data_IF_995369112513
#
_entry.id   IF_995369112513
#
_cell.length_a   1.000
_cell.length_b   1.000
_cell.length_c   1.000
_cell.angle_alpha   90.00
_cell.angle_beta   90.00
_cell.angle_gamma   90.00
#
_symmetry.space_group_name_H-M   'P 1'
#
loop_
_entity.id
_entity.type
_entity.pdbx_description
1 polymer ?
#
# COMPACT_ATOMS: atom_id res chain seq x y z
N UNK A 1 -22.32 -5.33 36.17
CA UNK A 1 -21.54 -5.34 35.53
C UNK A 1 -20.19 -5.64 34.94
N UNK A 2 -20.08 -6.70 34.07
CA UNK A 2 -19.26 -7.39 33.68
C UNK A 2 -17.98 -6.60 32.64
N UNK A 3 -16.38 -6.31 33.56
CA UNK A 3 -15.59 -5.80 32.58
C UNK A 3 -14.95 -6.62 31.76
N UNK A 4 -15.81 -6.08 30.24
CA UNK A 4 -14.78 -7.36 29.29
C UNK A 4 -13.30 -6.79 28.90
N UNK A 5 -12.49 -7.50 29.74
CA UNK A 5 -11.27 -7.74 29.72
C UNK A 5 -10.13 -8.01 27.86
N UNK A 6 -10.56 -7.01 27.40
CA UNK A 6 -10.08 -7.85 26.02
C UNK A 6 -8.63 -8.09 26.16
N UNK A 7 -8.34 -9.42 25.96
CA UNK A 7 -6.88 -9.37 25.49
C UNK A 7 -6.24 -8.72 24.79
N UNK A 8 -5.22 -8.35 25.09
CA UNK A 8 -4.61 -6.80 24.73
C UNK A 8 -3.91 -7.07 23.07
N UNK A 9 -3.77 -8.41 22.97
CA UNK A 9 -3.73 -9.01 21.71
C UNK A 9 -4.60 -8.95 20.98
N UNK A 10 -5.76 -9.11 20.55
CA UNK A 10 -7.15 -8.84 19.75
C UNK A 10 -7.08 -7.53 19.75
N UNK A 11 -7.35 -6.94 21.00
CA UNK A 11 -6.89 -5.29 20.68
C UNK A 11 -6.59 -4.58 19.76
N UNK A 12 -4.69 -5.06 19.52
CA UNK A 12 -4.58 -4.12 18.88
C UNK A 12 -4.10 -4.79 16.97
N UNK A 13 -4.72 -6.15 16.82
CA UNK A 13 -5.18 -6.54 15.42
C UNK A 13 -6.34 -6.08 15.37
N UNK A 14 -7.48 -5.34 15.69
CA UNK A 14 -8.36 -5.27 16.01
C UNK A 14 -8.84 -3.43 15.62
N UNK A 15 -7.54 -3.18 16.39
CA UNK A 15 -7.76 -1.32 16.02
C UNK A 15 -6.63 -1.14 15.01
N UNK A 16 -5.44 -2.02 14.19
CA UNK A 16 -4.58 -1.83 13.62
C UNK A 16 -5.71 -2.15 11.87
N UNK A 17 -6.44 -3.20 12.13
CA UNK A 17 -7.06 -3.31 11.26
C UNK A 17 -7.98 -1.85 11.17
N UNK A 18 -8.90 -1.28 12.10
CA UNK A 18 -9.90 -0.41 12.36
C UNK A 18 -8.93 0.62 11.20
N UNK A 19 -7.71 0.81 12.23
CA UNK A 19 -6.90 2.01 11.52
C UNK A 19 -6.59 1.62 10.09
N UNK A 20 -6.16 1.11 9.57
CA UNK A 20 -5.74 0.59 7.90
C UNK A 20 -7.09 1.01 7.07
N UNK A 21 -8.20 0.38 7.38
CA UNK A 21 -9.47 0.93 6.86
C UNK A 21 -9.90 2.18 6.98
N UNK A 22 -9.74 3.04 7.35
CA UNK A 22 -10.15 4.65 8.06
C UNK A 22 -9.38 5.20 7.08
N UNK A 23 -8.06 4.62 7.28
CA UNK A 23 -6.65 6.00 6.89
C UNK A 23 -6.86 5.43 5.01
N UNK A 24 -7.48 4.10 4.54
CA UNK A 24 -7.14 3.89 3.29
C UNK A 24 -8.83 4.34 2.36
N UNK A 25 -9.90 4.30 3.39
CA UNK A 25 -11.35 4.79 2.80
C UNK A 25 -10.71 6.40 2.91
N UNK A 26 -10.04 6.85 3.73
CA UNK A 26 -9.89 8.48 3.40
C UNK A 26 -9.17 9.08 2.32
N UNK A 27 -8.09 8.20 2.00
CA UNK A 27 -7.13 8.16 0.53
C UNK A 27 -7.88 7.76 -0.66
N UNK A 28 -8.97 7.10 -0.19
CA UNK A 28 -9.65 6.44 -1.26
C UNK A 28 -10.43 7.48 -1.54
N UNK A 29 -11.35 8.72 -0.86
CA UNK A 29 -12.03 9.31 -1.31
C UNK A 29 -11.49 10.88 -1.90
N UNK A 30 -9.93 11.04 -1.55
CA UNK A 30 -9.76 11.96 -2.10
C UNK A 30 -8.98 11.68 -3.32
N UNK A 31 -8.58 10.29 -3.61
CA UNK A 31 -8.31 9.76 -5.04
C UNK A 31 -9.51 9.57 -5.81
N UNK A 32 -10.18 9.74 -5.98
CA UNK A 32 -11.78 9.33 -6.13
C UNK A 32 -11.91 10.81 -6.58
N UNK A 33 -12.01 12.30 -5.82
CA UNK A 33 -12.26 13.53 -6.35
C UNK A 33 -11.23 14.20 -7.08
N UNK A 34 -9.76 13.43 -7.07
CA UNK A 34 -8.82 13.53 -7.80
C UNK A 34 -8.87 13.23 -9.78
N UNK A 35 -9.27 12.24 -9.67
CA UNK A 35 -9.26 11.53 -10.57
C UNK A 35 -9.70 12.61 -12.05
N UNK A 36 -8.75 12.74 -13.45
CA UNK A 36 -8.99 13.29 -13.97
C UNK A 36 -10.31 12.24 -15.07
N UNK A 37 -11.52 13.30 -15.64
CA UNK A 37 -12.33 13.07 -16.15
C UNK A 37 -12.33 12.98 -17.69
N UNK A 38 -12.82 11.60 -18.35
CA UNK A 38 -12.84 11.78 -19.75
C UNK A 38 -14.36 12.42 -20.12
N UNK A 39 -13.98 13.12 -21.27
CA UNK A 39 -14.40 14.30 -21.46
C UNK A 39 -15.14 13.39 -23.16
N UNK A 40 -16.22 13.05 -23.47
CA UNK A 40 -16.83 12.19 -24.49
C UNK A 40 -17.66 13.27 -25.46
N UNK A 41 -17.39 13.52 -26.94
CA UNK A 41 -18.67 14.60 -27.81
C UNK A 41 -19.47 13.29 -28.41
N UNK A 42 -20.99 13.68 -27.64
CA UNK A 42 -21.67 12.86 -28.46
C UNK A 42 -22.02 12.86 -30.08
N UNK A 43 -21.60 11.93 -30.72
CA UNK A 43 -21.82 12.48 -32.66
C UNK A 43 -22.96 11.77 -32.92
N UNK A 44 -23.48 12.60 -34.46
CA UNK A 44 -24.93 12.20 -35.12
C UNK A 44 -24.66 10.76 -35.11
N UNK A 45 -25.80 10.06 -34.49
CA UNK A 45 -25.59 8.40 -35.00
C UNK A 45 -25.88 7.80 -33.98
N UNK A 46 -25.98 8.34 -32.93
CA UNK A 46 -25.60 7.61 -31.47
C UNK A 46 -24.73 6.70 -30.97
N UNK A 47 -23.36 7.50 -31.20
CA UNK A 47 -22.43 6.73 -30.59
C UNK A 47 -21.48 8.14 -29.71
N UNK A 48 -20.45 7.76 -29.31
CA UNK A 48 -19.97 8.99 -28.50
C UNK A 48 -18.42 9.03 -28.96
N UNK A 49 -17.75 10.05 -29.71
CA UNK A 49 -16.65 9.74 -29.79
C UNK A 49 -15.44 10.53 -28.63
N UNK A 50 -15.01 9.24 -28.03
CA UNK A 50 -14.50 9.15 -27.01
C UNK A 50 -12.61 10.01 -27.44
N UNK A 51 -12.29 11.09 -26.76
CA UNK A 51 -11.16 11.29 -27.07
C UNK A 51 -9.92 10.31 -26.23
N UNK A 52 -9.79 9.54 -26.82
CA UNK A 52 -8.68 8.65 -26.94
C UNK A 52 -6.94 8.89 -26.36
N UNK A 53 -6.57 10.05 -26.70
CA UNK A 53 -5.37 10.38 -26.04
C UNK A 53 -5.34 11.05 -25.11
N UNK A 54 -6.28 10.83 -23.70
CA UNK A 54 -6.18 10.74 -22.52
C UNK A 54 -5.44 9.66 -22.06
N UNK A 55 -4.32 10.01 -21.30
CA UNK A 55 -3.51 9.17 -20.47
C UNK A 55 -4.17 8.71 -18.77
N UNK A 56 -5.27 9.36 -18.61
CA UNK A 56 -5.81 9.21 -17.50
C UNK A 56 -6.07 8.06 -16.64
N UNK A 57 -6.32 6.98 -17.66
CA UNK A 57 -6.36 5.37 -17.17
C UNK A 57 -4.93 4.70 -16.49
N UNK A 58 -4.05 5.36 -17.47
CA UNK A 58 -2.91 5.11 -16.83
C UNK A 58 -2.39 5.94 -15.40
N UNK A 59 -2.80 7.35 -15.18
CA UNK A 59 -2.22 8.32 -14.21
C UNK A 59 -3.04 7.74 -13.22
N UNK A 60 -4.54 7.15 -13.15
CA UNK A 60 -5.34 6.79 -12.55
C UNK A 60 -4.34 5.64 -11.89
N UNK A 61 -4.03 4.76 -12.89
CA UNK A 61 -3.54 3.18 -12.13
C UNK A 61 -2.11 3.97 -11.44
N UNK A 62 -1.43 4.62 -11.84
CA UNK A 62 -0.01 4.98 -11.48
C UNK A 62 -0.42 5.31 -9.97
N UNK A 63 -1.38 6.37 -9.74
CA UNK A 63 -1.65 7.46 -8.65
C UNK A 63 -2.10 6.51 -7.56
N UNK A 64 -3.29 5.53 -7.85
CA UNK A 64 -3.58 3.87 -7.30
C UNK A 64 -2.25 3.02 -6.84
N UNK A 65 -1.77 3.04 -7.66
CA UNK A 65 -0.35 1.84 -6.83
C UNK A 65 0.49 2.84 -5.96
N UNK A 66 0.76 3.86 -6.57
CA UNK A 66 1.91 4.93 -6.02
C UNK A 66 1.19 4.98 -4.18
N UNK A 67 -0.49 5.38 -4.26
CA UNK A 67 -0.89 5.99 -2.78
C UNK A 67 -0.82 4.66 -2.08
N UNK A 68 -1.54 3.38 -2.65
CA UNK A 68 -1.98 2.29 -1.69
C UNK A 68 -0.15 2.08 -1.46
N UNK A 69 0.60 1.57 -1.92
CA UNK A 69 1.97 1.35 -1.70
C UNK A 69 2.15 2.15 -0.56
N UNK A 70 2.68 3.36 -0.75
CA UNK A 70 3.02 4.33 0.00
C UNK A 70 2.27 4.26 1.60
N UNK A 71 0.79 4.03 1.47
CA UNK A 71 0.57 4.10 2.84
C UNK A 71 0.53 2.43 3.58
N UNK A 72 0.92 1.85 2.82
CA UNK A 72 1.18 0.45 3.35
C UNK A 72 2.07 0.43 3.90
N UNK A 73 3.89 0.68 3.27
CA UNK A 73 4.95 1.02 3.75
C UNK A 73 5.03 2.05 4.67
N UNK A 74 4.32 2.91 4.92
CA UNK A 74 3.97 4.40 6.10
C UNK A 74 3.78 2.99 7.52
N UNK A 75 2.76 2.31 7.25
CA UNK A 75 1.68 1.68 8.27
C UNK A 75 2.99 0.24 8.64
N UNK A 76 3.71 -0.02 7.86
CA UNK A 76 4.53 -1.59 8.12
C UNK A 76 5.33 -0.64 9.02
N UNK A 77 6.34 0.48 8.43
CA UNK A 77 7.16 1.01 9.43
C UNK A 77 6.96 1.38 10.59
N UNK A 78 5.48 2.17 10.75
CA UNK A 78 5.14 2.38 12.00
C UNK A 78 5.20 1.57 13.27
N UNK A 79 4.92 0.40 12.39
CA UNK A 79 4.52 -1.01 13.26
C UNK A 79 5.81 -1.67 13.75
N UNK A 80 6.79 -1.75 12.90
CA UNK A 80 7.82 -2.21 13.04
C UNK A 80 8.80 -1.24 14.21
N UNK A 81 8.57 0.14 14.19
CA UNK A 81 9.24 1.19 14.91
C UNK A 81 8.75 0.89 16.61
N UNK A 82 7.40 1.20 16.52
CA UNK A 82 6.69 1.08 17.59
C UNK A 82 6.21 -0.20 18.45
N UNK A 83 5.93 -1.08 17.66
CA UNK A 83 5.35 -2.14 18.13
C UNK A 83 6.65 -3.72 18.07
N UNK A 84 7.81 -3.00 19.17
CA UNK A 84 8.96 -3.93 19.22
C UNK A 84 8.72 -5.50 19.90
N UNK A 85 7.73 -5.17 20.96
CA UNK A 85 7.23 -6.64 21.46
C UNK A 85 7.10 -7.94 20.40
N UNK A 86 5.96 -7.29 19.30
CA UNK A 86 5.54 -8.08 18.19
C UNK A 86 6.02 -8.43 16.91
N UNK A 87 7.16 -7.64 16.89
CA UNK A 87 8.24 -8.09 15.67
C UNK A 87 8.00 -9.67 15.53
N UNK A 88 8.34 -10.29 14.31
CA UNK A 88 7.77 -11.49 14.24
C UNK A 88 7.15 -11.73 12.72
N UNK A 89 7.42 -13.26 12.16
CA UNK A 89 6.91 -13.38 11.03
C UNK A 89 5.19 -13.47 10.77
N UNK A 90 4.44 -13.37 11.94
CA UNK A 90 2.96 -13.58 12.30
C UNK A 90 2.83 -11.69 11.61
N UNK A 91 3.43 -11.09 12.47
CA UNK A 91 2.85 -9.78 12.20
C UNK A 91 3.06 -8.89 10.52
N UNK A 92 4.44 -9.65 9.64
CA UNK A 92 4.70 -9.84 8.51
C UNK A 92 3.73 -10.45 7.81
N UNK A 93 3.07 -11.18 7.97
CA UNK A 93 1.92 -11.83 7.46
C UNK A 93 0.65 -11.30 7.84
N UNK A 94 0.59 -10.76 8.98
CA UNK A 94 -0.71 -9.79 8.88
C UNK A 94 -1.35 -8.33 8.13
N UNK A 95 0.10 -8.11 8.15
CA UNK A 95 0.43 -6.55 7.68
C UNK A 95 0.30 -7.02 5.79
N UNK A 96 0.25 -7.72 5.80
CA UNK A 96 0.26 -8.41 4.11
C UNK A 96 -1.17 -8.36 4.15
N UNK A 97 -1.87 -8.95 4.89
CA UNK A 97 -3.61 -9.21 5.13
C UNK A 97 -3.86 -7.92 4.88
N UNK A 98 -3.47 -7.54 5.71
CA UNK A 98 -4.02 -5.62 6.07
C UNK A 98 -4.03 -4.52 4.91
N UNK A 99 -2.86 -5.10 4.28
CA UNK A 99 -2.64 -4.15 3.22
C UNK A 99 -3.58 -4.14 2.10
N UNK A 100 -3.66 -5.95 1.47
CA UNK A 100 -4.48 -6.01 0.01
C UNK A 100 -5.99 -5.77 0.82
N UNK A 101 -6.61 -5.78 1.85
CA UNK A 101 -7.93 -5.45 2.33
C UNK A 101 -7.94 -3.68 2.44
N UNK A 102 -7.05 -2.89 2.91
CA UNK A 102 -6.86 -1.44 2.60
C UNK A 102 -6.65 -1.06 1.31
N UNK A 103 -5.55 -2.19 0.25
CA UNK A 103 -5.68 -1.52 -1.14
C UNK A 103 -7.36 -1.63 -2.27
N UNK A 104 -8.14 -2.91 -1.27
CA UNK A 104 -9.45 -3.19 -1.67
C UNK A 104 -10.53 -2.04 -1.51
N UNK A 105 -10.14 -1.54 0.02
CA UNK A 105 -11.14 -0.78 0.20
C UNK A 105 -11.13 0.83 -0.60
N UNK A 106 -10.18 1.24 -0.28
CA UNK A 106 -9.58 2.15 -1.24
C UNK A 106 -9.99 2.16 -2.66
N UNK A 107 -9.62 1.14 -3.40
CA UNK A 107 -10.48 0.87 -4.78
C UNK A 107 -11.92 1.56 -4.71
N UNK A 108 -12.83 0.70 -3.71
CA UNK A 108 -14.28 0.39 -3.65
C UNK A 108 -14.76 1.69 -3.28
N UNK A 109 -14.19 2.47 -2.29
CA UNK A 109 -14.50 4.20 -1.98
C UNK A 109 -14.14 5.33 -2.78
N UNK A 110 -13.16 4.96 -3.64
CA UNK A 110 -12.57 5.65 -4.79
C UNK A 110 -13.37 5.60 -5.73
N UNK A 111 -13.73 4.38 -6.34
CA UNK A 111 -14.81 3.92 -7.29
C UNK A 111 -16.41 4.59 -6.93
N UNK A 112 -16.52 4.71 -5.55
CA UNK A 112 -18.24 5.16 -5.37
C UNK A 112 -18.16 6.65 -5.90
N UNK A 113 -17.42 7.03 -5.57
CA UNK A 113 -16.81 8.44 -5.25
C UNK A 113 -16.36 9.58 -6.63
N UNK A 114 -15.85 8.33 -7.63
CA UNK A 114 -15.78 9.04 -8.82
C UNK A 114 -16.99 9.38 -9.89
N UNK A 115 -17.01 10.65 -10.09
CA UNK A 115 -18.15 10.58 -11.30
C UNK A 115 -18.41 9.72 -12.23
N UNK A 116 -19.87 9.04 -11.99
CA UNK A 116 -20.51 7.72 -12.91
C UNK A 116 -21.46 8.70 -14.23
N UNK A 117 -21.24 8.26 -15.28
CA UNK A 117 -21.61 8.49 -16.24
C UNK A 117 -23.00 8.57 -16.45
N UNK A 118 -23.48 10.55 -16.58
CA UNK A 118 -24.85 10.65 -16.74
C UNK A 118 -25.56 9.99 -17.81
N UNK A 119 -26.69 9.45 -17.33
CA UNK A 119 -28.00 9.29 -17.84
C UNK A 119 -28.24 9.26 -19.30
N UNK A 120 -28.65 8.87 -20.11
CA UNK A 120 -28.03 8.85 -21.51
C UNK A 120 -29.43 9.61 -21.93
N UNK A 121 -29.92 10.80 -21.72
CA UNK A 121 -30.94 11.45 -21.73
C UNK A 121 -30.31 12.94 -21.86
N UNK A 122 -29.14 13.21 -22.73
CA UNK A 122 -28.25 14.42 -23.25
C UNK A 122 -28.83 14.37 -24.61
N UNK A 123 -29.61 16.03 -24.82
CA UNK A 123 -29.37 16.19 -26.28
C UNK A 123 -28.32 16.08 -26.89
N UNK A 124 -28.17 15.70 -28.49
CA UNK A 124 -27.29 15.65 -29.51
C UNK A 124 -26.55 17.11 -29.26
N UNK A 125 -24.97 16.75 -28.96
CA UNK A 125 -23.65 17.77 -28.87
C UNK A 125 -23.78 18.03 -27.53
N UNK A 126 -24.33 17.39 -26.39
CA UNK A 126 -23.61 17.65 -25.18
C UNK A 126 -22.28 17.19 -24.92
N UNK A 127 -21.46 17.60 -24.11
CA UNK A 127 -19.97 17.16 -23.75
C UNK A 127 -20.59 15.96 -22.34
N UNK A 128 -20.50 15.01 -22.31
CA UNK A 128 -20.21 14.23 -21.59
C UNK A 128 -19.03 13.44 -21.02
N UNK A 129 -18.80 13.99 -19.46
CA UNK A 129 -17.76 13.95 -19.07
C UNK A 129 -17.86 12.58 -18.49
N UNK A 130 -17.23 11.68 -18.02
CA UNK A 130 -17.10 10.21 -17.32
C UNK A 130 -16.05 9.78 -16.89
N UNK A 131 -15.60 9.07 -15.63
CA UNK A 131 -14.80 8.44 -15.19
C UNK A 131 -14.73 6.65 -15.75
N UNK A 132 -13.64 6.35 -16.82
CA UNK A 132 -14.15 4.78 -16.78
C UNK A 132 -13.23 3.92 -15.75
N UNK A 133 -14.34 2.69 -16.23
CA UNK A 133 -14.27 1.65 -14.89
C UNK A 133 -12.78 0.85 -15.14
N UNK A 134 -12.51 0.97 -14.11
CA UNK A 134 -10.95 0.91 -13.72
C UNK A 134 -10.75 -0.31 -13.14
N UNK A 135 -9.93 -1.33 -13.38
CA UNK A 135 -9.53 -2.43 -13.11
C UNK A 135 -8.25 -2.77 -12.17
N UNK A 136 -8.19 -3.02 -11.03
CA UNK A 136 -6.93 -2.80 -10.55
C UNK A 136 -5.62 -3.69 -10.53
N UNK A 137 -6.77 -5.00 -11.20
CA UNK A 137 -5.70 -6.20 -11.44
C UNK A 137 -4.29 -6.20 -11.08
N UNK A 138 -3.36 -6.45 -11.06
CA UNK A 138 -1.98 -6.18 -10.46
C UNK A 138 -1.32 -4.84 -9.74
N UNK A 139 -2.37 -4.36 -10.06
CA UNK A 139 -2.06 -2.95 -8.62
C UNK A 139 -2.59 -3.44 -7.31
N UNK A 140 -3.01 -3.89 -7.06
CA UNK A 140 -3.61 -4.67 -5.61
C UNK A 140 -2.22 -5.54 -5.34
N UNK A 141 -1.40 -5.54 -5.77
CA UNK A 141 -0.16 -6.46 -5.37
C UNK A 141 0.86 -5.51 -4.62
N UNK A 142 0.39 -4.21 -5.18
CA UNK A 142 1.92 -3.19 -4.83
C UNK A 142 1.72 -2.98 -3.78
N UNK A 143 0.80 -2.81 -2.55
CA UNK A 143 0.21 -2.63 -1.51
C UNK A 143 1.31 -3.53 -0.26
N UNK A 144 0.72 -5.12 -0.73
CA UNK A 144 1.23 -5.95 -0.03
C UNK A 144 2.65 -6.02 -0.42
N UNK A 145 3.12 -5.94 -1.38
CA UNK A 145 4.79 -6.17 -1.76
C UNK A 145 5.47 -5.10 -1.12
N UNK A 146 5.21 -3.48 -1.06
CA UNK A 146 5.65 -2.69 -0.27
C UNK A 146 6.11 -3.11 1.30
N UNK A 147 4.29 -3.19 1.82
CA UNK A 147 4.35 -3.40 2.97
C UNK A 147 5.18 -4.67 3.41
N UNK A 148 5.27 -5.85 2.34
CA UNK A 148 6.26 -6.57 3.19
C UNK A 148 7.79 -6.63 2.92
N UNK A 149 8.09 -5.62 2.19
CA UNK A 149 9.36 -5.52 1.77
C UNK A 149 9.81 -4.67 3.03
N UNK A 150 9.41 -3.54 3.35
CA UNK A 150 9.53 -2.28 4.37
C UNK A 150 9.74 -3.01 5.72
N UNK A 151 9.20 -3.84 5.96
CA UNK A 151 8.42 -5.03 7.23
C UNK A 151 9.86 -5.44 7.64
N UNK A 152 10.26 -6.64 6.20
CA UNK A 152 11.45 -7.48 5.75
C UNK A 152 12.88 -7.31 6.42
N UNK A 153 13.02 -5.67 5.23
CA UNK A 153 14.12 -4.99 5.56
C UNK A 153 14.69 -4.90 7.49
N UNK A 154 13.34 -3.95 7.46
CA UNK A 154 13.37 -3.48 9.24
C UNK A 154 14.03 -5.24 10.23
N UNK A 155 12.79 -6.04 9.89
CA UNK A 155 13.66 -7.44 10.05
C UNK A 155 14.94 -8.34 10.02
N UNK A 156 15.99 -7.97 8.61
CA UNK A 156 17.14 -8.13 8.62
C UNK A 156 18.00 -7.41 9.48
N UNK A 157 17.93 -6.16 9.29
CA UNK A 157 18.81 -5.28 9.26
C UNK A 157 18.71 -5.27 11.08
N UNK A 158 18.14 -5.36 11.55
CA UNK A 158 17.87 -5.79 13.33
C UNK A 158 18.57 -7.01 13.72
N UNK A 159 18.68 -8.32 12.68
CA UNK A 159 19.28 -9.71 13.42
C UNK A 159 20.67 -9.12 13.30
N UNK A 160 21.33 -8.38 11.68
CA UNK A 160 22.55 -7.82 12.24
C UNK A 160 23.50 -7.01 12.77
N UNK A 161 22.49 -6.25 13.96
CA UNK A 161 23.11 -5.65 15.30
C UNK A 161 23.10 -6.55 16.28
N UNK A 162 22.68 -7.76 16.40
CA UNK A 162 22.83 -8.46 17.36
C UNK A 162 24.04 -9.00 17.75
N UNK A 163 24.44 -8.57 19.31
CA UNK A 163 25.41 -8.64 19.90
C UNK A 163 26.61 -9.35 19.70
N UNK A 164 25.95 -10.88 19.62
CA UNK A 164 26.75 -11.71 18.92
C UNK A 164 27.71 -11.29 17.81
N UNK A 165 27.24 -11.02 16.71
CA UNK A 165 27.82 -10.38 15.53
C UNK A 165 28.80 -8.63 16.04
N UNK A 166 28.53 -8.42 16.72
CA UNK A 166 29.43 -7.49 17.35
C UNK A 166 30.54 -8.19 18.24
N UNK A 167 30.35 -9.01 18.89
CA UNK A 167 31.70 -9.84 19.78
C UNK A 167 32.14 -10.68 18.86
N UNK A 168 31.65 -11.13 17.85
CA UNK A 168 32.85 -11.97 16.38
C UNK A 168 33.67 -10.95 15.84
N UNK A 169 33.05 -10.02 15.38
CA UNK A 169 33.38 -8.85 15.00
C UNK A 169 34.83 -8.08 15.59
N UNK A 170 34.25 -7.82 17.08
CA UNK A 170 35.39 -7.74 18.01
C UNK A 170 36.87 -8.40 18.47
N UNK A 171 36.43 -9.99 18.38
CA UNK A 171 37.15 -11.05 17.85
C UNK A 171 38.06 -11.10 17.11
N UNK A 172 37.46 -10.64 15.65
CA UNK A 172 38.12 -10.81 14.41
C UNK A 172 39.35 -9.72 14.57
N UNK A 173 39.17 -8.77 15.26
CA UNK A 173 40.60 -7.59 14.83
C UNK A 173 41.47 -7.97 16.04
N UNK A 174 41.30 -8.71 16.66
CA UNK A 174 42.18 -9.32 18.02
C UNK A 174 43.04 -10.69 17.94
N UNK A 175 42.88 -11.27 15.88
CA UNK A 175 43.77 -12.41 15.98
C UNK A 175 45.10 -11.80 15.28
N UNK A 176 46.30 -12.23 16.48
CA UNK A 176 47.41 -12.00 15.73
C UNK A 176 47.63 -12.54 14.78
N UNK A 177 48.13 -11.20 13.53
CA UNK A 177 48.62 -11.70 12.24
C UNK A 177 49.63 -12.59 12.11
N UNK A 178 49.70 -14.18 12.21
CA UNK A 178 50.77 -14.69 12.27
C UNK A 178 51.37 -15.03 11.33
N UNK A 179 52.48 -13.62 11.61
CA UNK A 179 53.28 -13.50 10.27
C UNK A 179 54.74 -14.57 10.01
N UNK A 180 54.43 -15.38 8.74
CA UNK A 180 55.10 -16.31 8.60
C UNK A 180 56.43 -16.93 8.85
N UNK A 181 56.70 -17.93 9.82
CA UNK A 181 58.00 -18.19 10.07
C UNK A 181 58.85 -18.35 9.00
N UNK A 182 60.18 -17.87 8.30
CA UNK A 182 60.57 -17.92 7.69
C UNK A 182 61.30 -19.12 7.44
N UNK A 183 61.37 -20.42 6.46
CA UNK A 183 61.69 -21.29 6.12
C UNK A 183 62.88 -21.31 5.67
N UNK A 184 64.03 -21.34 6.98
CA UNK A 184 65.26 -22.58 7.23
C UNK A 184 65.45 -23.09 8.05
#
# INVERSE_FOLDING_TARGET
MARIIFPRTVGFGAGLLALVLVVYSIAGILWGLWRPEMTATAVEGGGFAVDTSSNAQFQSFGTFVLSTALIAGVISFGVFKYAKSRRGLGTLLYLGVLAVLGAFVFWLVGGYIAPTVPDMASEVGSQVSWVPTFNPSMGLAAAPFLSLLVYWSGLYLVVEDSPNNAALAGASDNVPVEVGQPLY
#
